data_IF_148081718997
#
_entry.id   IF_148081718997
#
_cell.length_a   1.000
_cell.length_b   1.000
_cell.length_c   1.000
_cell.angle_alpha   90.00
_cell.angle_beta   90.00
_cell.angle_gamma   90.00
#
_symmetry.space_group_name_H-M   'P 1'
#
loop_
_entity.id
_entity.type
_entity.pdbx_description
1 polymer ?
#
# COMPACT_ATOMS: atom_id res chain seq x y z
N UNK A 1 -8.97 27.95 33.57
CA UNK A 1 -7.46 27.60 33.88
C UNK A 1 -7.85 26.10 34.16
N UNK A 2 -7.00 25.86 33.10
CA UNK A 2 -6.17 24.27 32.96
C UNK A 2 -4.60 24.25 32.60
N UNK A 3 -4.13 24.04 33.22
CA UNK A 3 -2.49 23.96 33.23
C UNK A 3 -1.73 23.30 32.49
N UNK A 4 -1.15 23.35 31.39
CA UNK A 4 -0.41 22.64 30.67
C UNK A 4 0.42 21.93 31.28
N UNK A 5 0.74 20.56 31.46
CA UNK A 5 2.41 19.85 31.69
C UNK A 5 2.81 19.30 30.55
N UNK A 6 4.41 19.32 31.06
CA UNK A 6 5.56 19.77 30.15
C UNK A 6 5.87 18.63 29.83
N UNK A 7 7.22 18.42 28.95
CA UNK A 7 7.49 17.48 27.92
C UNK A 7 8.95 17.29 29.13
N UNK A 8 9.55 16.08 28.89
CA UNK A 8 10.83 15.62 29.41
C UNK A 8 11.55 14.00 28.39
N UNK A 9 12.10 14.05 27.60
CA UNK A 9 12.92 13.04 27.19
C UNK A 9 14.26 13.10 27.67
N UNK A 10 15.09 12.44 28.29
CA UNK A 10 16.54 12.22 28.53
C UNK A 10 16.86 11.21 27.45
N UNK A 11 18.38 11.75 27.08
CA UNK A 11 19.16 10.97 26.32
C UNK A 11 20.19 10.30 27.17
N UNK A 12 21.00 9.20 26.85
CA UNK A 12 22.18 9.04 27.10
C UNK A 12 22.74 8.93 26.31
N UNK A 13 24.30 8.49 26.55
CA UNK A 13 25.74 9.19 25.92
C UNK A 13 26.26 7.62 24.91
N UNK A 14 27.11 8.07 24.01
CA UNK A 14 28.39 7.64 23.25
C UNK A 14 29.23 6.80 24.26
N UNK A 15 29.42 5.68 23.67
CA UNK A 15 31.14 5.24 24.16
C UNK A 15 32.01 4.81 23.09
N UNK A 16 33.14 5.48 22.81
CA UNK A 16 34.49 4.94 22.05
C UNK A 16 35.21 3.99 22.52
N UNK A 17 35.90 2.93 21.77
CA UNK A 17 37.30 2.11 22.42
C UNK A 17 37.77 1.40 21.34
N UNK A 18 39.27 1.82 21.13
CA UNK A 18 40.35 1.46 19.98
C UNK A 18 40.95 -0.05 20.49
N UNK A 19 41.89 0.04 19.60
CA UNK A 19 42.50 -1.56 20.17
C UNK A 19 42.57 -2.74 19.16
N UNK A 20 43.71 -2.76 18.35
CA UNK A 20 45.07 -2.89 18.32
C UNK A 20 45.94 -3.69 17.28
N UNK A 21 47.18 -3.31 16.96
CA UNK A 21 47.94 -3.72 15.79
C UNK A 21 48.50 -5.01 15.75
N UNK A 22 49.01 -5.90 14.26
CA UNK A 22 49.89 -6.18 14.09
C UNK A 22 49.45 -8.00 13.77
N UNK A 23 50.43 -8.79 12.99
CA UNK A 23 51.70 -8.58 11.81
C UNK A 23 52.03 -9.54 10.84
N UNK A 24 52.44 -9.40 10.07
CA UNK A 24 53.02 -10.42 9.37
C UNK A 24 52.58 -11.93 8.41
N UNK A 25 52.50 -11.63 7.06
CA UNK A 25 53.33 -12.38 6.23
C UNK A 25 53.83 -14.11 5.69
N UNK A 26 53.39 -14.49 4.80
CA UNK A 26 53.95 -15.79 4.09
C UNK A 26 53.21 -16.26 3.73
N UNK A 27 52.54 -15.58 1.66
CA UNK A 27 53.81 -16.63 0.87
C UNK A 27 52.79 -17.76 -0.19
N UNK A 28 52.34 -17.48 -0.45
CA UNK A 28 52.44 -18.58 -2.06
C UNK A 28 51.37 -18.24 -3.44
N UNK A 29 52.05 -18.37 -4.11
CA UNK A 29 51.66 -18.45 -5.61
C UNK A 29 50.57 -19.53 -6.36
N UNK A 30 49.18 -18.96 -6.56
CA UNK A 30 48.31 -19.48 -6.88
C UNK A 30 47.51 -19.04 -8.01
N UNK A 31 48.24 -19.35 -9.21
CA UNK A 31 47.58 -18.67 -10.58
C UNK A 31 45.86 -18.83 -10.26
N UNK A 32 45.02 -18.58 -9.67
CA UNK A 32 43.73 -18.29 -10.63
C UNK A 32 43.36 -18.84 -11.60
N UNK A 33 42.29 -19.51 -12.24
CA UNK A 33 41.54 -19.37 -13.33
C UNK A 33 40.59 -18.14 -13.59
N UNK A 34 40.94 -17.57 -14.31
CA UNK A 34 40.06 -16.33 -14.73
C UNK A 34 39.02 -17.31 -15.27
N UNK A 35 38.04 -17.11 -13.73
CA UNK A 35 36.86 -17.57 -14.04
C UNK A 35 35.73 -16.26 -14.39
N UNK A 36 35.70 -16.44 -15.90
CA UNK A 36 34.22 -15.37 -16.13
C UNK A 36 33.49 -14.84 -15.41
N UNK A 37 33.43 -13.38 -14.65
CA UNK A 37 32.47 -12.77 -14.36
C UNK A 37 31.25 -12.83 -14.49
N UNK A 38 30.36 -14.13 -14.41
CA UNK A 38 28.91 -13.96 -15.05
C UNK A 38 28.40 -13.05 -13.79
N UNK A 39 28.73 -11.53 -14.38
CA UNK A 39 27.87 -10.59 -13.51
C UNK A 39 26.10 -11.07 -13.81
N UNK A 40 25.55 -11.83 -12.72
CA UNK A 40 24.52 -11.73 -12.38
C UNK A 40 23.82 -10.75 -12.37
N UNK A 41 23.28 -9.78 -13.79
CA UNK A 41 22.27 -8.68 -13.41
C UNK A 41 21.30 -9.52 -12.38
N UNK A 42 21.19 -8.76 -11.19
CA UNK A 42 20.24 -9.54 -10.57
C UNK A 42 18.46 -9.03 -10.89
N UNK A 43 17.90 -10.42 -11.31
CA UNK A 43 16.55 -9.73 -11.59
C UNK A 43 15.58 -9.63 -10.77
N UNK A 44 15.59 -8.00 -10.29
CA UNK A 44 14.93 -7.45 -9.50
C UNK A 44 13.91 -8.36 -10.00
N UNK A 45 12.82 -8.84 -9.93
CA UNK A 45 11.74 -9.33 -9.73
C UNK A 45 10.85 -8.21 -9.04
N UNK A 46 9.92 -7.55 -10.16
CA UNK A 46 9.54 -5.72 -9.72
C UNK A 46 8.29 -6.50 -9.47
N UNK A 47 7.51 -7.46 -8.25
CA UNK A 47 6.02 -7.57 -7.96
C UNK A 47 5.13 -6.51 -8.73
N UNK A 48 4.30 -6.99 -9.21
CA UNK A 48 3.25 -5.63 -9.54
C UNK A 48 2.59 -5.04 -8.48
N UNK A 49 2.74 -3.06 -8.84
CA UNK A 49 2.31 -2.61 -7.60
C UNK A 49 0.79 -2.71 -7.40
N UNK A 50 1.11 -2.29 -5.72
CA UNK A 50 -0.40 -3.17 -5.56
C UNK A 50 -1.61 -1.57 -5.80
N UNK A 51 -2.50 -2.37 -6.00
CA UNK A 51 -3.59 -0.46 -5.98
C UNK A 51 -4.61 -1.07 -4.99
N UNK A 52 -4.64 0.61 -4.43
CA UNK A 52 -5.99 0.12 -3.22
C UNK A 52 -6.73 1.02 -3.88
N UNK A 53 -8.32 0.58 -3.92
CA UNK A 53 -9.70 0.73 -4.29
C UNK A 53 -10.03 1.48 -3.09
N UNK A 54 -10.35 2.58 -3.49
CA UNK A 54 -10.74 3.00 -1.96
C UNK A 54 -11.96 3.30 -1.77
N UNK A 55 -13.83 3.29 -1.47
CA UNK A 55 -14.82 3.08 -1.49
C UNK A 55 -15.42 3.76 -0.24
N UNK A 56 -15.80 4.81 -0.26
CA UNK A 56 -16.62 5.97 0.84
C UNK A 56 -17.99 5.19 0.77
N UNK A 57 -18.70 4.59 1.66
CA UNK A 57 -19.92 4.88 1.31
C UNK A 57 -21.14 5.40 2.66
N UNK A 58 -21.95 5.84 2.49
CA UNK A 58 -22.89 6.20 3.29
C UNK A 58 -24.24 6.24 2.66
N UNK A 59 -25.01 5.26 2.99
CA UNK A 59 -26.41 5.16 2.53
C UNK A 59 -26.47 4.54 0.96
N UNK A 60 -25.60 3.54 1.21
CA UNK A 60 -25.46 3.14 -0.46
C UNK A 60 -25.78 1.73 -0.76
N UNK A 61 -26.50 1.05 0.59
CA UNK A 61 -26.73 -0.59 0.26
C UNK A 61 -27.40 -0.86 -1.12
N UNK A 62 -28.00 -0.63 -1.87
CA UNK A 62 -28.11 -0.88 -2.93
C UNK A 62 -27.20 -1.00 -3.68
N UNK A 63 -26.23 -0.07 -4.12
CA UNK A 63 -25.43 -0.36 -4.75
C UNK A 63 -23.67 -0.82 -4.46
N UNK A 64 -23.50 -0.67 -3.52
CA UNK A 64 -22.13 -0.93 -2.99
C UNK A 64 -21.68 -2.39 -3.28
N UNK A 65 -22.73 -3.33 -3.53
CA UNK A 65 -22.46 -4.31 -3.96
C UNK A 65 -21.79 -4.15 -5.25
N UNK A 66 -22.21 -3.95 -6.45
CA UNK A 66 -21.66 -3.30 -7.63
C UNK A 66 -20.27 -3.13 -7.48
N UNK A 67 -20.35 -2.02 -6.57
CA UNK A 67 -19.46 -1.17 -6.69
C UNK A 67 -17.63 -2.27 -6.12
N UNK A 68 -17.68 -3.02 -4.70
CA UNK A 68 -17.15 -4.22 -4.29
C UNK A 68 -17.05 -4.95 -5.88
N UNK A 69 -18.21 -5.78 -6.01
CA UNK A 69 -18.00 -6.81 -7.34
C UNK A 69 -17.03 -6.21 -8.24
N UNK A 70 -16.96 -5.44 -9.08
CA UNK A 70 -16.54 -4.18 -9.94
C UNK A 70 -15.00 -4.27 -9.92
N UNK A 71 -14.33 -3.94 -8.53
CA UNK A 71 -13.51 -4.10 -8.37
C UNK A 71 -12.25 -5.27 -8.15
N UNK A 72 -13.30 -6.13 -7.32
CA UNK A 72 -12.86 -7.58 -7.53
C UNK A 72 -12.51 -8.07 -8.68
N UNK A 73 -13.36 -7.82 -9.59
CA UNK A 73 -13.16 -8.50 -10.92
C UNK A 73 -12.08 -8.09 -11.82
N UNK A 74 -11.32 -6.55 -11.44
CA UNK A 74 -10.41 -6.02 -12.41
C UNK A 74 -9.53 -7.54 -12.38
N UNK A 75 -9.53 -7.05 -14.06
CA UNK A 75 -8.22 -8.03 -14.72
C UNK A 75 -6.66 -7.78 -14.21
N UNK A 76 -6.36 -6.48 -13.59
CA UNK A 76 -5.40 -6.66 -12.69
C UNK A 76 -5.25 -7.07 -11.05
N UNK A 77 -4.41 -8.76 -11.15
CA UNK A 77 -4.89 -8.89 -10.14
C UNK A 77 -4.40 -8.38 -8.52
N UNK A 78 -3.03 -7.52 -8.45
CA UNK A 78 -2.72 -6.81 -7.55
C UNK A 78 -3.62 -5.49 -6.89
N UNK A 79 -4.89 -6.16 -6.51
CA UNK A 79 -5.87 -5.38 -5.83
C UNK A 79 -6.20 -5.80 -4.36
N UNK A 80 -6.43 -4.30 -3.12
CA UNK A 80 -7.08 -4.04 -2.29
C UNK A 80 -7.68 -3.60 -2.15
N UNK A 81 -9.22 -3.80 -1.48
CA UNK A 81 -10.22 -2.75 -1.48
C UNK A 81 -10.30 -2.36 0.16
N UNK A 82 -10.80 -1.28 0.19
CA UNK A 82 -11.02 -0.08 1.30
C UNK A 82 -12.11 0.21 1.13
N UNK A 83 -13.12 -0.36 1.93
CA UNK A 83 -14.82 0.03 1.96
C UNK A 83 -14.84 1.29 3.47
N UNK A 84 -14.79 2.52 3.26
CA UNK A 84 -15.55 3.16 4.61
C UNK A 84 -16.88 3.11 4.16
N UNK A 85 -17.56 2.73 5.73
CA UNK A 85 -19.04 3.32 5.89
C UNK A 85 -18.47 4.28 6.79
N UNK A 86 -19.12 5.31 6.24
CA UNK A 86 -19.29 6.52 7.23
C UNK A 86 -20.52 6.76 7.87
N UNK A 87 -20.69 6.11 8.66
CA UNK A 87 -22.22 5.98 9.35
C UNK A 87 -23.54 5.95 8.91
N UNK A 88 -23.14 5.26 7.94
CA UNK A 88 -25.01 4.95 7.51
C UNK A 88 -25.83 4.51 8.40
N UNK A 89 -26.89 4.96 8.09
CA UNK A 89 -28.43 4.48 9.05
C UNK A 89 -29.00 3.40 8.93
N UNK A 90 -28.80 2.69 7.43
CA UNK A 90 -29.53 1.53 7.20
C UNK A 90 -28.80 0.36 7.69
N UNK A 91 -28.89 -0.54 7.63
CA UNK A 91 -28.16 -1.65 8.00
C UNK A 91 -27.69 -2.40 6.21
N UNK A 92 -26.49 -2.28 6.21
CA UNK A 92 -25.26 -2.86 5.33
C UNK A 92 -25.03 -4.24 5.46
N UNK A 93 -25.15 -4.99 6.62
CA UNK A 93 -24.70 -6.23 6.43
C UNK A 93 -25.19 -7.18 6.06
N UNK A 94 -26.77 -6.97 5.42
CA UNK A 94 -26.83 -8.26 4.54
C UNK A 94 -26.13 -7.61 3.08
N UNK A 95 -25.71 -6.86 2.96
CA UNK A 95 -24.68 -6.57 1.54
C UNK A 95 -23.40 -6.97 1.88
N UNK A 96 -22.63 -6.58 3.21
CA UNK A 96 -21.58 -6.73 3.29
C UNK A 96 -20.92 -7.57 3.64
N UNK A 97 -21.63 -8.44 4.74
CA UNK A 97 -21.36 -9.94 5.32
C UNK A 97 -20.70 -10.69 4.36
N UNK A 98 -21.01 -10.86 3.02
CA UNK A 98 -19.75 -11.54 2.09
C UNK A 98 -18.73 -11.54 1.86
N UNK A 99 -18.04 -9.73 2.26
CA UNK A 99 -16.75 -9.63 2.17
C UNK A 99 -16.15 -9.50 3.09
N UNK A 100 -16.72 -10.03 4.53
CA UNK A 100 -16.12 -9.42 5.60
C UNK A 100 -15.14 -10.24 5.60
N UNK A 101 -15.09 -11.60 5.09
CA UNK A 101 -13.74 -12.67 5.32
C UNK A 101 -12.80 -12.54 4.19
N UNK A 102 -13.71 -12.20 3.09
CA UNK A 102 -12.58 -11.46 1.93
C UNK A 102 -11.44 -10.74 1.82
N UNK A 103 -9.73 -11.80 1.61
CA UNK A 103 -8.75 -11.33 1.62
C UNK A 103 -8.03 -10.20 1.12
N UNK A 104 -9.10 -9.56 0.35
CA UNK A 104 -8.36 -8.41 -0.70
C UNK A 104 -9.64 -7.61 -0.37
N UNK A 105 -10.52 -7.19 0.73
CA UNK A 105 -11.71 -6.54 0.74
C UNK A 105 -11.11 -6.10 2.79
N UNK A 106 -10.49 -4.94 3.00
CA UNK A 106 -10.82 -4.50 4.45
C UNK A 106 -12.29 -3.14 4.45
N UNK A 107 -13.45 -3.43 5.39
CA UNK A 107 -14.10 -2.89 5.47
C UNK A 107 -14.42 -2.40 6.99
N UNK A 108 -14.51 -0.93 6.80
CA UNK A 108 -14.26 -0.12 7.87
C UNK A 108 -15.51 1.04 8.03
N UNK A 109 -15.60 0.93 9.37
CA UNK A 109 -17.04 1.82 10.11
C UNK A 109 -16.44 2.75 10.93
N UNK A 110 -16.92 3.86 10.65
CA UNK A 110 -16.81 5.33 11.73
C UNK A 110 -18.23 6.03 11.78
N UNK A 111 -18.57 6.92 13.08
CA UNK A 111 -19.34 8.40 12.55
C UNK A 111 -19.02 8.46 11.79
N UNK A 112 -20.57 9.19 11.19
CA UNK A 112 -20.60 10.36 9.68
C UNK A 112 -19.34 11.32 10.07
N UNK A 113 -18.57 11.82 9.42
CA UNK A 113 -17.82 12.72 9.12
C UNK A 113 -17.64 13.24 7.88
N UNK A 114 -18.27 13.20 6.93
CA UNK A 114 -17.96 13.47 5.22
C UNK A 114 -17.56 12.63 4.44
N UNK A 115 -17.58 12.50 2.88
CA UNK A 115 -16.92 12.00 2.25
C UNK A 115 -15.60 12.24 1.89
N UNK A 116 -15.07 13.80 3.01
CA UNK A 116 -13.35 13.95 2.67
C UNK A 116 -12.64 12.83 3.72
N UNK A 117 -13.57 12.71 5.13
CA UNK A 117 -13.00 12.58 6.03
C UNK A 117 -12.99 10.72 5.59
N UNK A 118 -13.92 10.34 5.21
CA UNK A 118 -14.07 8.86 5.11
C UNK A 118 -13.09 8.39 3.92
N UNK A 119 -12.57 9.28 2.69
CA UNK A 119 -11.63 9.10 1.56
C UNK A 119 -10.05 8.76 2.41
N UNK A 120 -9.89 10.14 3.19
CA UNK A 120 -8.62 10.70 4.74
C UNK A 120 -8.41 9.00 5.21
N UNK A 121 -9.35 8.59 5.85
CA UNK A 121 -9.61 7.07 6.53
C UNK A 121 -9.16 6.32 5.72
N UNK A 122 -9.80 6.16 4.06
CA UNK A 122 -9.53 5.44 3.06
C UNK A 122 -7.82 5.15 2.77
N UNK A 123 -7.72 6.11 2.68
CA UNK A 123 -6.27 6.45 2.27
C UNK A 123 -5.42 6.17 3.23
N UNK A 124 -5.61 6.30 4.64
CA UNK A 124 -4.46 5.65 5.95
C UNK A 124 -4.47 4.53 6.16
N UNK A 125 -5.72 3.68 5.79
CA UNK A 125 -5.66 2.18 5.67
C UNK A 125 -5.38 1.95 4.62
N UNK A 126 -4.75 2.23 3.86
CA UNK A 126 -4.59 1.60 2.44
C UNK A 126 -2.77 1.29 2.47
N UNK A 127 -2.53 0.47 1.24
CA UNK A 127 -1.34 -0.16 1.54
C UNK A 127 -0.50 -0.42 0.03
N UNK A 128 -1.58 0.33 -0.68
CA UNK A 128 -0.93 0.25 -2.16
C UNK A 128 0.05 1.32 -2.49
N UNK A 129 0.88 0.95 -3.66
CA UNK A 129 1.68 1.90 -4.26
C UNK A 129 1.10 3.40 -5.08
N UNK A 130 -0.32 2.76 -5.73
CA UNK A 130 -1.80 3.37 -6.57
C UNK A 130 -2.85 3.35 -5.56
N UNK A 131 -3.75 4.65 -5.61
CA UNK A 131 -4.41 4.71 -4.76
C UNK A 131 -5.83 5.23 -6.28
N UNK A 132 -7.07 4.11 -6.40
CA UNK A 132 -7.84 4.77 -6.99
C UNK A 132 -9.40 4.78 -5.71
N UNK A 133 -9.82 6.40 -6.29
CA UNK A 133 -11.17 6.60 -5.45
C UNK A 133 -12.48 5.77 -6.58
N UNK A 134 -13.54 5.15 -6.24
CA UNK A 134 -14.25 4.67 -6.69
C UNK A 134 -15.45 4.83 -5.45
N UNK A 135 -16.84 5.66 -6.52
CA UNK A 135 -17.79 5.90 -5.58
C UNK A 135 -18.70 4.40 -5.58
N UNK A 136 -19.85 4.60 -4.28
CA UNK A 136 -20.48 3.43 -3.63
C UNK A 136 -21.68 3.15 -4.78
N UNK A 137 -22.02 4.21 -5.34
CA UNK A 137 -22.68 3.72 -6.64
C UNK A 137 -22.55 4.10 -8.30
N UNK A 138 -21.12 3.83 -7.99
CA UNK A 138 -20.37 3.34 -9.37
C UNK A 138 -19.68 2.17 -9.32
N UNK A 139 -19.55 2.09 -10.80
CA UNK A 139 -17.99 0.78 -10.89
C UNK A 139 -17.56 0.95 -12.03
N UNK A 140 -16.30 -0.18 -12.16
CA UNK A 140 -15.22 -0.24 -12.85
C UNK A 140 -15.12 -1.18 -14.13
N UNK A 141 -15.25 -0.58 -15.28
CA UNK A 141 -14.80 -1.51 -16.08
C UNK A 141 -13.77 -3.00 -15.80
N UNK A 142 -13.66 -3.89 -16.58
CA UNK A 142 -12.98 -4.72 -15.91
C UNK A 142 -11.54 -4.43 -16.61
N UNK A 143 -11.08 -3.69 -17.61
CA UNK A 143 -9.73 -3.37 -18.06
C UNK A 143 -8.88 -2.11 -17.02
N UNK A 144 -10.00 -1.15 -16.12
CA UNK A 144 -9.55 0.36 -15.44
C UNK A 144 -8.78 0.49 -15.09
N UNK A 145 -8.17 -0.18 -13.84
CA UNK A 145 -7.01 -0.12 -13.41
C UNK A 145 -5.60 -0.68 -14.03
N UNK A 146 -5.48 -1.74 -14.79
CA UNK A 146 -4.49 -1.57 -15.85
C UNK A 146 -4.03 -0.70 -17.09
N UNK A 147 -5.44 -0.30 -17.73
CA UNK A 147 -5.23 0.88 -18.14
C UNK A 147 -4.72 2.27 -17.69
N UNK A 148 -4.81 2.55 -16.17
CA UNK A 148 -4.62 3.43 -15.71
C UNK A 148 -3.18 2.99 -15.52
N UNK A 149 -2.86 2.00 -14.49
CA UNK A 149 -1.29 1.40 -14.66
C UNK A 149 -0.17 1.94 -15.57
N UNK A 150 -1.20 1.49 -16.71
CA UNK A 150 -0.10 1.83 -18.50
C UNK A 150 0.27 3.05 -18.41
N UNK A 151 -1.01 3.87 -17.92
CA UNK A 151 -0.49 5.29 -18.12
C UNK A 151 0.03 5.64 -17.32
N UNK A 152 0.34 5.55 -15.93
CA UNK A 152 1.23 5.95 -15.16
C UNK A 152 2.37 5.72 -15.36
N UNK A 153 2.82 4.37 -15.47
CA UNK A 153 4.00 4.02 -16.09
C UNK A 153 5.03 4.44 -17.51
N UNK A 154 3.65 5.50 -18.35
CA UNK A 154 4.69 6.00 -19.52
C UNK A 154 4.78 7.34 -19.06
N UNK A 155 4.22 7.65 -18.72
CA UNK A 155 4.60 9.02 -17.94
C UNK A 155 5.60 9.42 -16.68
N UNK A 156 6.19 8.21 -15.66
CA UNK A 156 6.94 7.61 -14.93
C UNK A 156 8.22 7.95 -15.95
N UNK A 157 8.23 7.01 -16.97
CA UNK A 157 9.51 6.94 -18.09
C UNK A 157 9.68 8.57 -19.06
N UNK A 158 9.16 9.30 -18.69
CA UNK A 158 9.23 10.23 -19.94
C UNK A 158 9.43 11.84 -18.71
N UNK A 159 9.91 11.13 -17.25
CA UNK A 159 10.12 12.47 -15.77
C UNK A 159 11.66 11.82 -15.40
N UNK A 160 12.20 10.93 -16.22
CA UNK A 160 13.65 10.55 -15.89
C UNK A 160 14.54 11.74 -16.14
N UNK A 161 15.70 12.51 -15.78
CA UNK A 161 16.27 13.87 -16.22
C UNK A 161 17.29 13.09 -17.25
#
# INVERSE_FOLDING_TARGET
MGKHRACARTRPPRANGMGGAASARIGTSGTQPRRARLETRGVTMTSAPLVSVIIPCYNAGRFVRDALDSALAQTYAAVEIVLVNDGSTEDLEPTLAPYRNHARVKIIAQTNQGLPAARNRGIRESRGEYLKFLDADDWLAPNALAGLLRFAARQRSRRTP
#
